data_IF_101692441584
#
_entry.id   IF_101692441584
#
_cell.length_a   1.000
_cell.length_b   1.000
_cell.length_c   1.000
_cell.angle_alpha   90.00
_cell.angle_beta   90.00
_cell.angle_gamma   90.00
#
_symmetry.space_group_name_H-M   'P 1'
#
loop_
_entity.id
_entity.type
_entity.pdbx_description
1 polymer ?
#
# COMPACT_ATOMS: atom_id res chain seq x y z
N UNK A 1 -7.48 -51.98 5.51
CA UNK A 1 -6.38 -50.93 4.42
C UNK A 1 -6.16 -49.95 5.01
N UNK A 2 -5.59 -48.88 5.97
CA UNK A 2 -5.40 -48.01 6.67
C UNK A 2 -5.00 -46.87 5.53
N UNK A 3 -5.32 -46.39 4.98
CA UNK A 3 -5.10 -45.23 4.06
C UNK A 3 -3.70 -44.28 4.86
N UNK A 4 -2.55 -44.76 4.11
CA UNK A 4 -1.33 -44.23 4.22
C UNK A 4 -1.32 -42.48 4.04
N UNK A 5 -1.84 -41.98 4.76
CA UNK A 5 -1.66 -40.18 5.04
C UNK A 5 -0.72 -39.55 4.04
N UNK A 6 -0.65 -39.16 2.95
CA UNK A 6 0.38 -38.98 1.90
C UNK A 6 1.06 -37.55 2.94
N UNK A 7 2.38 -37.51 3.15
CA UNK A 7 2.71 -36.23 3.77
C UNK A 7 2.50 -35.34 2.47
N UNK A 8 1.90 -34.01 3.09
CA UNK A 8 1.56 -32.86 2.84
C UNK A 8 2.68 -32.25 1.73
N UNK A 9 2.77 -32.09 0.46
CA UNK A 9 3.84 -31.30 -0.19
C UNK A 9 4.29 -30.08 0.36
N UNK A 10 5.38 -29.64 0.58
CA UNK A 10 5.74 -28.61 1.57
C UNK A 10 4.66 -27.56 0.45
N UNK A 11 5.25 -27.03 -0.58
CA UNK A 11 4.89 -25.90 -2.02
C UNK A 11 3.05 -26.63 -1.94
N UNK A 12 2.40 -27.14 -1.55
CA UNK A 12 1.35 -27.09 -1.31
C UNK A 12 0.51 -26.26 -0.03
N UNK A 13 1.18 -26.95 1.16
CA UNK A 13 0.85 -26.88 2.24
C UNK A 13 1.17 -25.04 2.55
N UNK A 14 2.46 -24.66 1.54
CA UNK A 14 2.97 -23.31 1.72
C UNK A 14 1.88 -22.27 0.97
N UNK A 15 1.41 -22.77 0.21
CA UNK A 15 0.22 -22.05 -0.44
C UNK A 15 -1.13 -22.47 -0.02
N UNK A 16 -1.28 -23.25 0.35
CA UNK A 16 -2.79 -23.56 1.76
C UNK A 16 -2.74 -21.95 2.35
N UNK A 17 -1.86 -22.24 3.47
CA UNK A 17 -1.67 -20.98 4.23
C UNK A 17 -1.24 -19.56 3.82
N UNK A 18 -1.08 -19.66 2.44
CA UNK A 18 -0.90 -17.86 1.97
C UNK A 18 -2.17 -17.72 1.36
N UNK A 19 -3.07 -18.69 0.81
CA UNK A 19 -4.35 -18.48 0.43
C UNK A 19 -5.34 -18.04 1.14
N UNK A 20 -5.22 -19.19 2.86
CA UNK A 20 -5.94 -18.63 3.80
C UNK A 20 -5.69 -17.45 4.09
N UNK A 21 -4.69 -17.11 4.62
CA UNK A 21 -4.20 -15.63 4.89
C UNK A 21 -5.05 -14.46 3.98
N UNK A 22 -4.84 -15.03 2.73
CA UNK A 22 -5.46 -14.00 1.93
C UNK A 22 -7.31 -14.09 2.45
N UNK A 23 -8.21 -15.09 2.09
CA UNK A 23 -9.13 -15.33 2.91
C UNK A 23 -9.46 -14.42 4.01
N UNK A 24 -8.96 -14.85 4.92
CA UNK A 24 -8.91 -14.33 6.05
C UNK A 24 -8.74 -12.84 6.21
N UNK A 25 -7.50 -12.50 5.79
CA UNK A 25 -7.80 -11.20 5.31
C UNK A 25 -8.54 -10.15 4.45
N UNK A 26 -9.55 -10.63 3.70
CA UNK A 26 -10.29 -10.31 2.69
C UNK A 26 -11.69 -9.98 3.61
N UNK A 27 -11.80 -11.17 4.48
CA UNK A 27 -13.40 -11.12 5.12
C UNK A 27 -13.01 -10.51 6.37
N UNK A 28 -12.47 -10.67 7.02
CA UNK A 28 -12.08 -10.12 8.69
C UNK A 28 -11.18 -8.89 8.88
N UNK A 29 -10.71 -8.68 7.61
CA UNK A 29 -9.70 -7.15 7.87
C UNK A 29 -8.48 -7.47 8.87
N UNK A 30 -8.00 -6.87 9.52
CA UNK A 30 -6.79 -6.59 9.90
C UNK A 30 -7.22 -7.10 11.49
N UNK A 31 -8.25 -6.65 11.99
CA UNK A 31 -8.98 -6.96 12.95
C UNK A 31 -9.38 -8.72 13.37
N UNK A 32 -9.79 -9.01 12.70
CA UNK A 32 -9.91 -10.78 12.43
C UNK A 32 -9.10 -11.50 11.86
N UNK A 33 -7.53 -10.88 11.76
CA UNK A 33 -6.41 -11.40 11.19
C UNK A 33 -5.63 -12.00 12.15
N UNK A 34 -4.94 -13.26 12.81
CA UNK A 34 -4.58 -13.62 13.64
C UNK A 34 -4.37 -15.67 13.07
N UNK A 35 -3.02 -15.86 13.78
CA UNK A 35 -2.54 -17.36 13.90
C UNK A 35 -3.62 -18.03 13.66
N UNK A 36 -4.89 -18.20 14.49
CA UNK A 36 -5.60 -19.36 14.99
C UNK A 36 -6.68 -19.19 13.76
N UNK A 37 -7.10 -18.13 13.37
CA UNK A 37 -7.80 -17.80 11.86
C UNK A 37 -7.18 -18.28 10.47
N UNK A 38 -6.06 -18.07 10.51
CA UNK A 38 -5.20 -18.72 9.17
C UNK A 38 -5.39 -20.20 9.04
N UNK A 39 -4.89 -20.60 10.23
CA UNK A 39 -4.46 -22.16 10.96
C UNK A 39 -6.11 -22.84 10.18
N UNK A 40 -6.48 -22.49 11.13
CA UNK A 40 -8.50 -23.00 11.01
C UNK A 40 -8.47 -22.76 9.21
N UNK A 41 -8.70 -21.56 8.83
CA UNK A 41 -9.29 -22.07 7.44
C UNK A 41 -8.17 -22.90 6.52
N UNK A 42 -6.57 -22.80 6.42
CA UNK A 42 -5.92 -23.57 5.88
C UNK A 42 -6.32 -24.98 6.42
N UNK A 43 -7.21 -25.23 7.41
CA UNK A 43 -6.86 -26.33 7.78
C UNK A 43 -5.60 -27.05 7.91
N UNK A 44 -4.20 -26.42 8.46
CA UNK A 44 -3.36 -27.47 9.03
C UNK A 44 -2.41 -26.69 10.44
N UNK A 45 -1.78 -27.54 10.91
CA UNK A 45 -1.49 -27.75 11.99
C UNK A 45 -0.10 -26.26 12.18
N UNK A 46 -0.45 -25.72 13.59
CA UNK A 46 0.40 -24.66 14.06
C UNK A 46 2.01 -25.32 13.69
N UNK A 47 2.46 -26.61 14.16
CA UNK A 47 3.77 -26.10 13.10
C UNK A 47 4.35 -26.28 12.37
N UNK A 48 3.59 -26.51 11.24
CA UNK A 48 3.59 -26.01 10.10
C UNK A 48 3.67 -24.84 9.59
N UNK A 49 2.98 -24.23 10.39
CA UNK A 49 3.05 -22.45 9.91
C UNK A 49 4.57 -22.15 10.28
N UNK A 50 5.05 -22.89 11.53
CA UNK A 50 6.20 -22.39 12.21
C UNK A 50 7.36 -22.83 11.11
N UNK A 51 7.18 -24.40 10.96
CA UNK A 51 8.26 -24.60 10.27
C UNK A 51 8.86 -23.80 8.71
N UNK A 52 7.75 -23.70 8.09
CA UNK A 52 8.03 -23.10 6.97
C UNK A 52 7.86 -21.17 7.16
N UNK A 53 7.57 -21.01 7.51
CA UNK A 53 6.89 -19.16 7.36
C UNK A 53 7.85 -18.49 8.75
N UNK A 54 8.31 -19.84 9.93
CA UNK A 54 9.00 -18.76 11.05
C UNK A 54 8.34 -18.91 12.10
N UNK A 55 7.53 -17.42 11.99
CA UNK A 55 6.63 -16.69 12.69
C UNK A 55 5.09 -16.49 11.79
N UNK A 56 4.14 -15.62 12.11
CA UNK A 56 3.02 -15.07 11.60
C UNK A 56 2.91 -14.24 10.69
N UNK A 57 4.16 -13.30 11.44
CA UNK A 57 4.76 -12.23 10.76
C UNK A 57 5.34 -12.84 9.13
N UNK A 58 6.40 -13.70 9.24
CA UNK A 58 7.08 -14.45 8.26
C UNK A 58 6.21 -14.58 6.93
N UNK A 59 4.60 -15.16 7.36
CA UNK A 59 3.26 -15.30 6.40
C UNK A 59 3.21 -14.36 6.32
N UNK A 60 3.07 -13.01 6.87
CA UNK A 60 2.47 -12.29 6.65
C UNK A 60 3.26 -11.21 5.35
N UNK A 61 4.80 -11.12 5.78
CA UNK A 61 5.75 -10.93 5.27
C UNK A 61 5.82 -11.76 3.35
N UNK A 62 5.65 -12.60 3.79
CA UNK A 62 5.76 -13.92 2.01
C UNK A 62 4.12 -14.11 1.45
N UNK A 63 3.44 -13.61 1.57
CA UNK A 63 1.97 -13.05 1.22
C UNK A 63 2.38 -11.68 0.80
N UNK A 64 2.59 -10.46 1.32
CA UNK A 64 2.87 -9.25 1.26
C UNK A 64 3.70 -8.90 0.47
N UNK A 65 4.27 -10.09 -0.16
CA UNK A 65 5.26 -10.44 -1.21
C UNK A 65 4.59 -10.79 -2.88
N UNK A 66 3.99 -11.46 -2.79
CA UNK A 66 2.96 -11.78 -3.78
C UNK A 66 2.13 -10.78 -4.04
N UNK A 67 1.01 -9.77 -3.37
CA UNK A 67 0.36 -9.14 -3.73
C UNK A 67 0.84 -7.31 -3.24
N UNK A 68 0.68 -6.89 -4.61
CA UNK A 68 1.02 -5.46 -4.29
C UNK A 68 0.30 -5.06 -3.47
N UNK A 69 0.68 -5.02 -2.16
CA UNK A 69 0.01 -4.17 -0.99
C UNK A 69 -0.02 -2.87 -1.24
N UNK A 70 0.95 -1.88 -1.17
CA UNK A 70 1.31 -0.77 -1.43
C UNK A 70 1.16 -0.11 -2.85
N UNK A 71 -0.60 0.30 -3.73
CA UNK A 71 0.72 1.21 -4.89
C UNK A 71 2.04 1.78 -5.42
N UNK A 72 2.55 1.12 -6.24
CA UNK A 72 3.77 1.55 -6.48
C UNK A 72 3.84 2.62 -7.15
N UNK A 73 5.51 3.50 -6.47
CA UNK A 73 5.89 4.94 -6.97
C UNK A 73 5.65 4.95 -8.44
N UNK A 74 5.27 5.88 -9.37
CA UNK A 74 5.49 5.94 -10.30
C UNK A 74 4.47 5.39 -11.57
N UNK A 75 3.23 4.91 -11.03
CA UNK A 75 1.97 3.90 -11.35
C UNK A 75 1.50 5.43 -12.30
N UNK A 76 2.23 6.08 -13.00
CA UNK A 76 1.59 7.34 -14.17
C UNK A 76 0.98 6.41 -15.42
N UNK A 77 0.09 6.75 -16.14
CA UNK A 77 -0.62 6.67 -16.91
C UNK A 77 0.14 6.47 -18.02
N UNK A 78 0.49 5.00 -18.50
CA UNK A 78 1.93 5.29 -19.51
C UNK A 78 1.68 5.97 -20.98
N UNK A 79 0.01 6.50 -21.00
CA UNK A 79 -0.35 7.42 -22.20
C UNK A 79 -0.10 8.62 -22.09
N UNK A 80 0.28 9.24 -20.65
CA UNK A 80 1.05 10.28 -21.27
C UNK A 80 2.43 10.02 -21.13
N UNK A 81 2.63 10.05 -22.82
CA UNK A 81 3.81 10.40 -23.30
C UNK A 81 4.82 11.82 -22.84
N UNK A 82 5.56 11.85 -22.36
CA UNK A 82 6.38 12.86 -21.05
C UNK A 82 6.60 13.98 -22.11
N UNK A 83 6.44 14.19 -23.22
CA UNK A 83 6.89 15.25 -24.14
C UNK A 83 5.62 16.26 -23.96
N UNK A 84 5.83 17.70 -23.01
CA UNK A 84 5.29 18.72 -22.77
C UNK A 84 4.25 18.69 -21.29
N UNK A 85 4.74 17.69 -20.62
CA UNK A 85 4.61 17.48 -19.26
C UNK A 85 5.35 18.36 -18.14
N UNK A 86 5.08 19.33 -18.05
CA UNK A 86 6.25 20.10 -16.42
C UNK A 86 6.50 18.76 -14.92
N UNK A 87 7.47 19.29 -14.75
CA UNK A 87 8.22 17.98 -13.69
C UNK A 87 6.92 17.89 -12.36
N UNK A 88 6.53 19.08 -12.01
CA UNK A 88 5.37 18.95 -11.30
C UNK A 88 4.55 18.54 -11.34
N UNK A 89 3.83 18.60 -12.55
CA UNK A 89 2.90 17.75 -13.40
C UNK A 89 2.82 16.08 -12.73
N UNK A 90 4.34 15.74 -13.08
CA UNK A 90 4.15 14.50 -13.33
C UNK A 90 4.34 13.83 -11.95
N UNK A 91 5.01 14.73 -10.71
CA UNK A 91 4.88 14.04 -9.67
C UNK A 91 3.54 14.83 -8.96
N UNK A 92 2.50 15.33 -9.07
CA UNK A 92 1.28 15.44 -8.65
C UNK A 92 0.45 14.21 -9.23
N UNK A 93 0.66 14.33 -10.61
CA UNK A 93 -0.21 12.77 -11.23
C UNK A 93 0.07 11.41 -10.23
N UNK A 94 1.16 10.94 -10.53
CA UNK A 94 1.87 10.22 -9.69
C UNK A 94 1.62 9.92 -7.95
N UNK A 95 1.27 10.92 -7.75
CA UNK A 95 0.96 11.17 -6.24
C UNK A 95 -0.57 10.65 -6.23
N UNK A 96 -1.67 11.54 -7.25
CA UNK A 96 -2.85 11.09 -7.19
C UNK A 96 -3.37 10.36 -7.93
N UNK A 97 -2.55 9.08 -8.80
CA UNK A 97 -2.76 7.90 -8.64
C UNK A 97 -2.13 7.24 -7.63
N UNK A 98 -1.43 7.47 -7.24
CA UNK A 98 -1.47 6.49 -5.86
C UNK A 98 -2.55 6.77 -5.12
N UNK A 99 -3.02 7.91 -4.59
CA UNK A 99 -4.02 8.19 -3.57
C UNK A 99 -5.16 7.47 -4.27
N UNK A 100 -5.36 7.60 -5.83
CA UNK A 100 -6.44 6.45 -6.49
C UNK A 100 -6.70 5.10 -5.70
N UNK A 101 -5.29 4.92 -5.93
CA UNK A 101 -5.00 3.44 -5.73
C UNK A 101 -5.05 3.09 -4.25
N UNK A 102 -5.37 3.74 -3.27
CA UNK A 102 -5.08 3.75 -1.87
C UNK A 102 -6.58 3.38 -2.16
N UNK A 103 -7.65 4.15 -2.12
CA UNK A 103 -9.14 4.80 -2.18
C UNK A 103 -9.60 3.15 -2.84
N UNK A 104 -9.28 2.54 -3.60
CA UNK A 104 -9.58 1.01 -4.41
C UNK A 104 -9.09 0.08 -3.33
N UNK A 105 -8.25 0.11 -2.39
CA UNK A 105 -7.70 -0.80 -1.20
C UNK A 105 -8.37 -0.27 -0.01
N UNK A 106 -10.00 -0.62 0.45
CA UNK A 106 -10.20 -0.47 1.50
C UNK A 106 -9.39 -1.00 2.72
N UNK A 107 -9.06 -1.92 2.94
CA UNK A 107 -8.22 -3.17 3.58
C UNK A 107 -6.95 -2.58 4.00
N UNK A 108 -6.03 -2.10 3.07
CA UNK A 108 -4.92 -1.35 2.68
C UNK A 108 -5.37 -0.22 3.98
N UNK A 109 -6.03 0.63 3.78
CA UNK A 109 -6.39 2.09 4.35
C UNK A 109 -6.70 1.39 6.01
N UNK A 110 -7.63 0.65 6.09
CA UNK A 110 -8.13 -0.21 7.58
C UNK A 110 -6.78 0.10 8.08
N UNK A 111 -5.80 -1.20 7.72
CA UNK A 111 -4.39 -1.23 8.46
C UNK A 111 -3.48 0.22 8.58
N UNK A 112 -3.18 0.78 7.58
CA UNK A 112 -3.09 2.36 7.81
C UNK A 112 -3.27 3.39 8.79
N UNK A 113 -4.45 2.74 9.14
CA UNK A 113 -5.34 3.53 9.43
C UNK A 113 -4.82 2.57 11.71
N UNK A 114 -5.13 1.38 11.56
CA UNK A 114 -4.56 0.59 12.86
C UNK A 114 -2.98 0.80 13.21
N UNK A 115 -2.16 0.61 11.88
CA UNK A 115 -0.83 1.12 12.43
C UNK A 115 -0.34 2.44 13.58
N UNK A 116 -1.30 3.36 13.05
CA UNK A 116 -1.09 4.63 14.39
C UNK A 116 -1.39 3.94 15.62
N UNK A 117 -2.43 3.28 15.82
CA UNK A 117 -2.87 2.73 17.25
C UNK A 117 -2.13 1.59 18.01
N UNK A 118 -1.88 0.22 17.19
CA UNK A 118 -0.95 -0.64 17.90
C UNK A 118 0.18 -1.34 16.50
N UNK A 119 0.64 -1.73 17.39
CA UNK A 119 1.98 -3.09 16.47
C UNK A 119 1.20 -4.41 16.29
N UNK A 120 1.57 -4.91 15.32
CA UNK A 120 1.29 -6.43 15.15
C UNK A 120 1.91 -6.67 13.84
N UNK A 121 2.59 -7.75 13.88
CA UNK A 121 2.71 -8.59 12.88
C UNK A 121 2.30 -8.15 11.15
N UNK A 122 0.99 -7.93 10.71
CA UNK A 122 0.74 -6.67 9.70
C UNK A 122 1.23 -5.23 9.59
N UNK A 123 1.66 -4.63 10.90
CA UNK A 123 2.14 -3.69 10.91
C UNK A 123 3.65 -3.42 10.64
N UNK A 124 4.10 -4.54 11.23
CA UNK A 124 6.01 -4.77 11.47
C UNK A 124 6.22 -4.93 10.01
N UNK A 125 5.03 -5.86 9.11
CA UNK A 125 5.23 -5.75 7.34
C UNK A 125 4.99 -4.41 6.79
N UNK A 126 4.09 -4.13 7.27
CA UNK A 126 4.01 -2.64 6.38
C UNK A 126 5.24 -1.68 6.67
N UNK A 127 5.94 -1.53 7.96
CA UNK A 127 7.15 -0.88 7.98
C UNK A 127 8.02 -0.79 7.32
N UNK A 128 8.20 -2.71 6.66
CA UNK A 128 9.37 -2.83 5.87
C UNK A 128 8.81 -2.71 4.65
N UNK A 129 7.83 -2.78 3.90
CA UNK A 129 7.32 -1.91 2.76
C UNK A 129 7.83 -0.92 2.51
N UNK A 130 7.07 0.13 3.78
CA UNK A 130 7.36 1.38 3.38
C UNK A 130 8.69 1.45 3.20
N UNK A 131 9.69 1.35 3.95
CA UNK A 131 11.32 1.46 3.58
C UNK A 131 11.45 1.54 2.62
N UNK A 132 10.98 0.48 1.68
CA UNK A 132 11.15 -0.01 0.50
C UNK A 132 10.68 1.00 -0.91
N UNK A 133 9.22 1.59 -0.20
CA UNK A 133 8.79 2.64 -0.93
C UNK A 133 9.12 4.01 -1.26
N UNK A 134 9.64 3.87 0.23
CA UNK A 134 10.56 5.20 -0.01
C UNK A 134 11.51 5.11 -0.96
N UNK A 135 12.44 4.48 -1.02
CA UNK A 135 13.54 4.17 -1.23
C UNK A 135 12.92 3.87 -3.02
N UNK A 136 12.35 3.67 -3.17
CA UNK A 136 12.05 3.66 -4.72
C UNK A 136 11.22 4.55 -5.11
N UNK A 137 10.33 5.86 -4.44
CA UNK A 137 10.07 7.01 -4.31
C UNK A 137 11.23 7.74 -4.80
N UNK A 138 11.99 7.84 -3.96
CA UNK A 138 13.44 8.78 -4.10
C UNK A 138 14.23 8.38 -5.46
N UNK A 139 14.36 7.10 -5.47
CA UNK A 139 15.09 7.00 -7.05
C UNK A 139 14.48 7.04 -8.47
N UNK A 140 13.10 7.06 -8.26
CA UNK A 140 11.97 7.60 -8.39
C UNK A 140 12.24 9.05 -9.12
N UNK A 141 12.10 10.10 -8.37
CA UNK A 141 12.05 11.32 -8.48
C UNK A 141 13.74 11.85 -8.68
N UNK A 142 14.81 11.54 -8.28
CA UNK A 142 15.99 11.65 -8.39
C UNK A 142 16.44 11.40 -10.22
N UNK A 143 15.65 10.17 -10.17
CA UNK A 143 16.13 10.02 -12.01
C UNK A 143 15.05 10.81 -13.01
N UNK A 144 13.81 11.08 -12.25
CA UNK A 144 12.68 12.62 -13.07
C UNK A 144 13.33 13.97 -13.62
N UNK A 145 14.75 14.02 -13.64
CA UNK A 145 15.54 14.89 -13.84
C UNK A 145 14.98 16.06 -13.37
N UNK A 146 15.11 15.89 -12.03
CA UNK A 146 14.82 17.49 -11.57
C UNK A 146 15.69 18.46 -10.98
N UNK A 147 15.49 20.00 -11.57
CA UNK A 147 16.90 20.45 -10.97
C UNK A 147 17.09 21.05 -9.78
N UNK A 148 16.16 20.42 -8.82
CA UNK A 148 16.63 20.29 -7.75
C UNK A 148 15.75 18.86 -7.03
N UNK A 149 16.69 17.92 -7.07
CA UNK A 149 15.63 16.27 -7.00
C UNK A 149 15.34 16.24 -5.09
N UNK A 150 16.26 16.87 -4.66
CA UNK A 150 15.81 16.82 -3.09
C UNK A 150 14.59 17.58 -2.51
N UNK A 151 14.11 19.13 -3.14
CA UNK A 151 13.21 19.95 -2.37
C UNK A 151 12.23 19.21 -3.35
N UNK A 152 12.13 18.26 -4.80
CA UNK A 152 10.97 17.30 -5.61
C UNK A 152 10.76 16.28 -4.81
N UNK A 153 12.14 15.73 -4.01
CA UNK A 153 11.15 14.80 -2.85
C UNK A 153 10.81 14.65 -1.48
N UNK A 154 11.33 16.03 -0.63
CA UNK A 154 10.23 16.53 0.34
C UNK A 154 8.74 16.84 -0.32
N UNK A 155 8.61 17.44 -1.56
CA UNK A 155 7.65 17.84 -1.45
C UNK A 155 6.28 16.95 -1.96
N UNK A 156 7.01 15.34 -2.69
CA UNK A 156 6.42 14.21 -2.83
C UNK A 156 6.36 13.35 -1.46
N UNK A 157 7.02 13.51 -0.41
CA UNK A 157 6.86 13.18 0.72
C UNK A 157 5.46 13.71 1.21
N UNK A 158 5.28 15.20 1.34
CA UNK A 158 4.40 15.82 1.80
C UNK A 158 3.31 15.51 1.40
N UNK A 159 3.33 15.67 -0.50
CA UNK A 159 1.77 15.46 -0.60
C UNK A 159 1.21 13.77 -0.49
N UNK A 160 2.23 12.82 -0.71
CA UNK A 160 1.79 11.17 -0.66
C UNK A 160 1.39 10.87 0.92
N UNK A 161 1.88 11.82 2.00
CA UNK A 161 1.42 11.41 3.39
C UNK A 161 -0.09 12.40 3.48
N UNK A 162 -0.02 13.60 2.95
CA UNK A 162 -1.33 13.77 3.02
C UNK A 162 -2.40 13.17 2.03
N UNK A 163 -2.37 12.56 1.03
CA UNK A 163 -2.95 11.72 0.04
C UNK A 163 -3.48 10.88 0.79
N UNK A 164 -2.31 10.23 1.50
CA UNK A 164 -2.65 8.84 2.24
C UNK A 164 -3.75 8.94 3.17
N UNK A 165 -3.45 10.31 3.96
CA UNK A 165 -4.27 10.42 5.46
C UNK A 165 -6.26 11.11 4.33
N UNK A 166 -5.66 11.76 3.09
CA UNK A 166 -7.12 11.63 2.88
C UNK A 166 -7.54 10.47 2.32
N UNK A 167 -7.17 10.00 1.09
CA UNK A 167 -7.57 8.47 0.99
C UNK A 167 -8.03 7.35 2.43
N UNK A 168 -7.49 7.48 3.25
CA UNK A 168 -7.75 6.59 4.84
C UNK A 168 -8.95 7.46 4.81
N UNK A 169 -9.57 8.53 4.87
CA UNK A 169 -10.76 9.38 5.61
C UNK A 169 -11.85 9.19 4.74
N UNK A 170 -11.27 8.89 3.53
CA UNK A 170 -12.44 8.67 2.32
C UNK A 170 -13.19 7.65 2.11
N UNK A 171 -12.54 6.29 3.19
CA UNK A 171 -13.32 5.20 3.40
C UNK A 171 -13.90 5.15 4.93
N UNK A 172 -13.91 6.52 5.80
CA UNK A 172 -14.43 5.55 6.85
C UNK A 172 -15.17 7.30 7.47
N UNK A 173 -14.65 8.22 7.25
CA UNK A 173 -15.49 9.80 7.40
C UNK A 173 -14.98 10.69 6.50
N UNK A 174 -16.18 10.66 5.13
CA UNK A 174 -15.68 11.22 3.92
C UNK A 174 -15.60 12.80 4.42
N UNK A 175 -16.40 13.22 4.80
CA UNK A 175 -16.22 15.00 5.01
C UNK A 175 -14.88 15.30 5.79
N UNK A 176 -14.17 16.28 4.85
CA UNK A 176 -13.09 16.84 5.75
C UNK A 176 -12.66 18.20 5.56
N UNK A 177 -12.59 19.35 6.26
CA UNK A 177 -13.05 20.79 5.77
C UNK A 177 -13.83 21.46 5.01
N UNK A 178 -14.79 20.58 4.55
CA UNK A 178 -15.74 21.43 3.80
C UNK A 178 -15.65 20.01 2.19
N UNK A 179 -14.62 19.74 2.28
CA UNK A 179 -14.72 18.70 1.26
C UNK A 179 -15.08 17.73 1.48
N UNK A 180 -15.78 16.82 0.34
CA UNK A 180 -16.73 15.63 0.51
C UNK A 180 -15.29 14.39 -0.56
N UNK A 181 -14.69 13.58 0.11
CA UNK A 181 -13.95 12.80 -0.54
C UNK A 181 -14.48 11.68 -0.89
N UNK A 182 -15.59 11.53 -0.83
CA UNK A 182 -16.28 10.39 -2.08
C UNK A 182 -16.72 10.75 -3.18
N UNK A 183 -16.66 12.19 -3.26
CA UNK A 183 -17.08 12.56 -4.14
C UNK A 183 -15.74 12.90 -5.52
N UNK A 184 -15.53 12.66 -6.91
CA UNK A 184 -14.65 12.96 -7.55
C UNK A 184 -14.07 14.33 -7.75
N UNK A 185 -15.27 14.91 -7.66
CA UNK A 185 -15.29 16.44 -8.24
C UNK A 185 -14.20 17.00 -7.20
N UNK A 186 -14.27 17.21 -5.96
CA UNK A 186 -13.43 17.18 -4.92
C UNK A 186 -12.07 17.18 -4.95
N UNK A 187 -11.99 15.82 -5.17
CA UNK A 187 -10.63 15.44 -5.86
C UNK A 187 -9.95 15.85 -6.65
N UNK A 188 -10.51 16.42 -7.95
CA UNK A 188 -10.22 17.38 -8.81
C UNK A 188 -9.65 18.91 -8.45
N UNK A 189 -10.38 19.12 -6.93
CA UNK A 189 -10.44 20.77 -6.56
C UNK A 189 -8.77 19.79 -6.18
N UNK A 190 -8.56 18.97 -5.29
CA UNK A 190 -7.58 18.41 -4.87
C UNK A 190 -6.32 18.59 -5.72
N UNK A 191 -6.29 17.95 -6.74
CA UNK A 191 -5.57 18.25 -8.28
C UNK A 191 -5.00 19.61 -8.44
N UNK A 192 -6.53 20.32 -8.61
CA UNK A 192 -5.63 21.98 -9.14
C UNK A 192 -5.01 22.43 -8.23
N UNK A 193 -5.27 22.02 -6.65
CA UNK A 193 -4.53 22.89 -5.66
C UNK A 193 -2.72 22.08 -5.67
N UNK A 194 -2.90 21.21 -5.82
CA UNK A 194 -1.66 20.23 -5.69
C UNK A 194 -0.68 20.84 -6.65
N UNK A 195 -1.18 20.97 -8.04
CA UNK A 195 -0.40 21.34 -9.02
C UNK A 195 0.32 22.28 -8.97
N UNK A 196 -1.01 23.26 -8.96
CA UNK A 196 -0.56 25.18 -8.54
C UNK A 196 0.53 24.89 -6.98
N UNK A 197 0.23 24.42 -6.25
CA UNK A 197 1.34 24.41 -5.33
C UNK A 197 2.41 23.34 -5.74
N UNK A 198 2.60 22.34 -6.94
CA UNK A 198 4.10 21.69 -7.34
C UNK A 198 4.52 22.74 -8.40
N UNK A 199 4.19 23.53 -8.74
CA UNK A 199 4.65 24.39 -9.79
C UNK A 199 4.73 25.80 -9.20
N UNK A 200 4.89 26.23 -7.81
CA UNK A 200 5.33 27.46 -7.28
C UNK A 200 6.58 26.71 -6.36
N UNK A 201 7.01 25.69 -6.01
CA UNK A 201 7.66 24.90 -5.08
C UNK A 201 8.98 24.45 -6.35
N UNK A 202 8.23 23.98 -7.62
CA UNK A 202 9.53 23.28 -8.07
C UNK A 202 10.33 24.35 -9.76
N UNK A 203 9.10 25.69 -9.60
CA UNK A 203 9.75 26.43 -10.43
C UNK A 203 10.91 27.46 -10.09
N UNK A 204 11.45 27.90 -8.81
CA UNK A 204 12.27 28.28 -8.20
C UNK A 204 13.51 27.97 -8.03
N UNK A 205 13.92 27.08 -9.06
CA UNK A 205 15.17 26.32 -9.47
C UNK A 205 15.81 27.01 -10.56
#
# INVERSE_FOLDING_TARGET
MVARRRKPDREETEGRLLAAFETVWNRDGVQGLGVNAVLKEAGVGKSLLYRYFGNFTGLARAWSQRESFLPKPGVVDPSTDGRGVSQADRHVRAALAYARALRSRPRTCELLAVELLRRSAMTETLDAMRAKFGREMREFVMASGATDGERAFELSFFVTAALTYLAMRAGSVPEYYGLKLDRDSDWRRIETMLTDLAGRVLKDG
#
